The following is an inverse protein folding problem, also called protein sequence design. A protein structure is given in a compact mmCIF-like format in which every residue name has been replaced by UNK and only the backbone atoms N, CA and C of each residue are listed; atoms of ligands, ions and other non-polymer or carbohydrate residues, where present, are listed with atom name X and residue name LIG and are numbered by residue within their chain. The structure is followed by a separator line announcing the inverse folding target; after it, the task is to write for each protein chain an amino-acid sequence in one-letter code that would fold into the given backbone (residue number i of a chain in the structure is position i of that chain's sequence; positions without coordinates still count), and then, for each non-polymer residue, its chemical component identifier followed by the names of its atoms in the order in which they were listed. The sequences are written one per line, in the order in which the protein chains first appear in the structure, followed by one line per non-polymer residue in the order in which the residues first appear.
data_IF_718339824833
#
_entry.id   IF_718339824833
#
_cell.length_a   1.000
_cell.length_b   1.000
_cell.length_c   1.000
_cell.angle_alpha   90.00
_cell.angle_beta   90.00
_cell.angle_gamma   90.00
#
_symmetry.space_group_name_H-M   'P 1'
#
loop_
_entity.id
_entity.type
_entity.pdbx_description
1 polymer ?
#
# COMPACT_ATOMS: atom_id res chain seq x y z
N UNK A 1 9.15 -29.25 3.85
CA UNK A 1 8.23 -28.07 4.35
C UNK A 1 8.52 -26.89 4.17
N UNK A 2 7.92 -26.41 3.80
CA UNK A 2 8.00 -24.92 2.84
C UNK A 2 8.19 -24.13 3.51
N UNK A 3 9.22 -23.04 3.20
CA UNK A 3 9.45 -21.76 4.65
C UNK A 3 8.49 -20.45 3.64
N UNK A 4 7.35 -20.97 3.57
CA UNK A 4 6.64 -19.83 3.48
C UNK A 4 5.95 -19.10 4.85
N UNK A 5 6.14 -17.89 4.90
CA UNK A 5 5.71 -16.98 6.11
C UNK A 5 3.84 -16.81 5.78
N UNK A 6 3.87 -18.07 6.33
CA UNK A 6 2.12 -18.06 6.68
C UNK A 6 1.80 -16.97 7.64
N UNK A 7 0.43 -16.90 8.51
CA UNK A 7 -0.14 -16.20 9.26
C UNK A 7 0.34 -16.67 10.44
N UNK A 8 0.66 -18.37 11.06
CA UNK A 8 1.25 -18.31 11.97
C UNK A 8 2.58 -17.64 12.52
N UNK A 9 2.91 -17.51 11.30
CA UNK A 9 4.94 -17.02 11.57
C UNK A 9 4.65 -15.52 11.64
N UNK A 10 3.66 -14.41 11.06
CA UNK A 10 3.88 -13.15 11.32
C UNK A 10 3.12 -13.16 12.53
N UNK A 11 2.19 -13.48 13.12
CA UNK A 11 1.65 -13.89 14.40
C UNK A 11 2.80 -14.26 15.66
N UNK A 12 3.54 -15.15 15.31
CA UNK A 12 4.78 -15.69 16.75
C UNK A 12 5.29 -14.46 16.45
N UNK A 13 6.11 -13.14 15.35
CA UNK A 13 6.85 -12.33 15.61
C UNK A 13 5.78 -10.91 16.39
N UNK A 14 4.89 -10.42 15.92
CA UNK A 14 4.10 -9.76 16.04
C UNK A 14 3.53 -9.83 17.62
N UNK A 15 3.44 -11.10 18.16
CA UNK A 15 3.03 -10.74 19.51
C UNK A 15 4.13 -11.11 20.59
N UNK A 16 5.47 -10.84 20.19
CA UNK A 16 6.62 -10.32 21.06
C UNK A 16 6.54 -8.99 20.89
N UNK A 17 6.06 -7.79 20.02
CA UNK A 17 5.55 -6.28 19.87
C UNK A 17 4.66 -5.82 21.14
N UNK A 18 5.79 -4.80 21.46
CA UNK A 18 4.31 -3.70 22.36
C UNK A 18 3.48 -3.67 21.78
N UNK A 19 4.08 -3.03 19.79
CA UNK A 19 2.96 -2.32 19.08
C UNK A 19 3.03 -3.21 18.08
N UNK A 20 1.53 -3.88 17.45
CA UNK A 20 1.42 -4.53 16.65
C UNK A 20 0.01 -4.18 15.71
N UNK A 21 0.43 -2.70 15.74
CA UNK A 21 -0.37 -2.09 15.09
C UNK A 21 -0.06 -2.31 13.38
N UNK A 22 -0.92 -2.25 11.99
CA UNK A 22 -0.22 -2.65 10.94
C UNK A 22 -1.45 -1.71 9.88
N UNK A 23 -1.47 -1.86 8.34
CA UNK A 23 -2.22 -1.47 7.72
C UNK A 23 -2.19 -2.01 6.40
N UNK A 24 -3.32 -2.61 5.91
CA UNK A 24 -3.49 -2.38 4.22
C UNK A 24 -3.53 -1.49 3.74
N UNK A 25 -2.12 -1.07 2.57
CA UNK A 25 -2.27 -0.47 1.69
C UNK A 25 -2.89 -0.79 0.37
N UNK A 26 -3.60 -0.40 -0.37
CA UNK A 26 -3.95 -0.35 -1.97
C UNK A 26 -3.57 0.99 -2.83
N UNK A 27 -2.77 0.58 -3.87
CA UNK A 27 -2.20 1.29 -4.70
C UNK A 27 -3.18 0.96 -6.00
N UNK A 28 -4.07 1.59 -6.77
CA UNK A 28 -4.17 1.91 -7.95
C UNK A 28 -2.96 2.69 -8.90
N UNK A 29 -2.55 2.29 -10.07
CA UNK A 29 -2.26 3.54 -10.75
C UNK A 29 -2.37 3.59 -12.13
N UNK A 30 -2.35 4.67 -12.38
CA UNK A 30 -3.07 5.40 -13.47
C UNK A 30 -2.18 6.07 -14.52
N UNK A 31 -2.17 5.42 -15.68
CA UNK A 31 -0.71 6.47 -16.78
C UNK A 31 -2.30 6.44 -18.17
N UNK A 32 -1.91 7.31 -18.74
CA UNK A 32 -3.04 7.27 -20.18
C UNK A 32 -1.77 8.22 -21.44
N UNK A 33 -0.76 8.36 -20.30
CA UNK A 33 0.23 9.12 -21.80
C UNK A 33 0.28 10.58 -21.45
N UNK A 34 -0.65 11.32 -21.37
CA UNK A 34 -0.39 12.49 -20.72
C UNK A 34 0.13 13.04 -19.34
N UNK A 35 0.81 14.30 -19.75
CA UNK A 35 1.08 14.92 -18.25
C UNK A 35 0.34 15.20 -17.18
N UNK A 36 0.39 15.20 -15.97
CA UNK A 36 -0.53 15.19 -15.12
C UNK A 36 -0.10 16.27 -14.44
N UNK A 37 -0.82 17.18 -13.33
CA UNK A 37 0.23 18.33 -12.00
C UNK A 37 0.43 17.13 -11.18
N UNK A 38 1.17 16.62 -10.15
CA UNK A 38 1.43 15.95 -9.82
C UNK A 38 1.02 15.93 -8.08
N UNK A 39 -0.39 14.74 -7.75
CA UNK A 39 -0.75 15.36 -6.57
C UNK A 39 -0.21 16.07 -5.20
N UNK A 40 0.03 17.35 -4.90
CA UNK A 40 0.50 17.62 -3.50
C UNK A 40 -0.03 16.88 -2.32
N UNK A 41 1.47 15.77 -2.20
CA UNK A 41 1.83 14.85 -0.84
C UNK A 41 2.57 15.88 -0.07
N UNK A 42 2.51 16.24 1.48
CA UNK A 42 3.93 16.33 2.23
C UNK A 42 4.38 15.01 2.30
N UNK A 43 5.95 15.05 1.74
CA UNK A 43 6.94 14.00 1.70
C UNK A 43 7.07 14.53 2.90
N UNK A 44 6.88 14.08 4.55
CA UNK A 44 8.09 14.03 5.47
C UNK A 44 9.04 13.48 5.86
N UNK A 45 10.34 14.30 5.19
CA UNK A 45 11.56 14.19 4.90
C UNK A 45 12.51 13.81 5.93
N UNK A 46 12.36 13.56 7.27
CA UNK A 46 12.59 13.75 8.37
C UNK A 46 13.16 12.23 8.50
N UNK A 47 14.11 11.48 7.75
CA UNK A 47 14.64 10.03 8.23
C UNK A 47 14.84 9.74 7.23
N UNK A 48 15.68 10.08 6.52
CA UNK A 48 17.38 9.60 6.23
C UNK A 48 18.21 9.50 6.87
N UNK A 49 18.70 8.13 7.91
CA UNK A 49 19.82 8.20 8.34
C UNK A 49 20.72 8.35 6.94
N UNK A 50 21.96 8.72 8.36
CA UNK A 50 23.14 9.03 7.26
C UNK A 50 24.29 7.60 7.72
N UNK A 51 24.26 7.10 6.47
CA UNK A 51 25.44 6.14 6.57
C UNK A 51 25.90 5.92 5.01
N UNK A 52 27.36 6.48 4.51
CA UNK A 52 27.71 6.27 3.84
C UNK A 52 29.20 5.81 4.11
N UNK A 53 29.96 4.39 3.25
CA UNK A 53 30.84 4.16 3.25
C UNK A 53 31.27 3.88 2.10
N UNK A 54 31.71 4.76 0.55
CA UNK A 54 33.25 4.92 0.66
C UNK A 54 33.87 3.37 0.30
N UNK A 55 34.24 3.46 -0.89
CA UNK A 55 34.58 2.72 -1.67
C UNK A 55 33.74 1.33 -2.42
N UNK A 56 33.73 1.22 -3.75
CA UNK A 56 33.41 -0.19 -4.59
C UNK A 56 31.92 0.14 -4.93
N UNK A 57 31.23 1.11 -5.71
CA UNK A 57 31.27 0.53 -7.32
C UNK A 57 31.64 1.64 -8.46
N UNK A 58 32.34 1.40 -8.47
CA UNK A 58 32.84 2.51 -10.49
C UNK A 58 32.11 1.80 -10.81
N UNK A 59 31.26 2.23 -11.76
CA UNK A 59 30.67 1.78 -13.06
C UNK A 59 30.02 2.78 -13.95
N UNK A 60 30.57 3.84 -14.02
CA UNK A 60 30.16 5.23 -14.95
C UNK A 60 29.17 4.76 -15.83
N UNK A 61 27.84 5.08 -15.27
CA UNK A 61 27.07 5.50 -16.70
C UNK A 61 26.55 6.57 -16.46
N UNK A 62 26.92 7.64 -17.65
CA UNK A 62 27.39 9.14 -17.55
C UNK A 62 25.97 9.40 -17.88
N UNK A 63 25.63 10.41 -16.99
CA UNK A 63 24.43 10.89 -17.48
C UNK A 63 24.03 11.99 -18.93
N UNK A 64 23.99 11.30 -19.84
CA UNK A 64 24.02 11.47 -21.26
C UNK A 64 22.66 10.84 -22.09
N UNK A 65 21.84 11.39 -21.82
CA UNK A 65 20.80 10.74 -23.16
C UNK A 65 20.13 9.79 -22.62
N UNK A 66 19.32 9.79 -21.86
CA UNK A 66 17.44 9.36 -21.44
C UNK A 66 16.99 10.12 -21.44
N UNK A 67 16.26 11.17 -22.25
CA UNK A 67 14.99 12.35 -21.88
C UNK A 67 14.22 11.02 -20.92
N UNK A 68 14.51 11.15 -19.66
CA UNK A 68 13.54 10.78 -18.60
C UNK A 68 11.88 11.03 -19.21
N UNK A 69 11.85 10.13 -20.57
CA UNK A 69 9.91 10.21 -20.32
C UNK A 69 9.54 9.45 -19.83
N UNK A 70 9.64 9.29 -18.09
CA UNK A 70 8.99 8.21 -17.55
C UNK A 70 7.28 8.90 -17.57
N UNK A 71 6.42 7.74 -17.89
CA UNK A 71 5.34 7.70 -18.29
C UNK A 71 5.06 8.57 -17.06
N UNK A 72 3.72 9.93 -17.26
CA UNK A 72 3.09 10.46 -15.74
C UNK A 72 2.07 9.35 -15.27
N UNK A 73 2.64 8.88 -13.85
CA UNK A 73 1.78 7.84 -13.37
C UNK A 73 1.07 8.55 -11.94
N UNK A 74 -0.25 8.77 -12.07
CA UNK A 74 -0.86 9.04 -11.03
C UNK A 74 -1.15 7.86 -9.65
N UNK A 75 -0.97 8.34 -8.54
CA UNK A 75 -1.01 6.67 -7.54
C UNK A 75 -2.41 7.12 -7.13
N UNK A 76 -3.31 6.56 -6.87
CA UNK A 76 -4.45 6.79 -5.60
C UNK A 76 -4.34 5.38 -4.22
N UNK A 77 -4.11 5.79 -3.72
CA UNK A 77 -4.17 4.94 -2.46
C UNK A 77 -5.34 4.76 -1.92
N UNK A 78 -5.42 3.45 -0.71
CA UNK A 78 -6.67 3.28 -0.26
C UNK A 78 -5.89 2.36 1.02
N UNK A 79 -5.98 3.11 2.44
CA UNK A 79 -5.68 2.79 3.95
C UNK A 79 -6.65 2.54 4.54
N UNK A 80 -6.35 1.14 5.21
CA UNK A 80 -6.73 0.27 6.53
C UNK A 80 -5.69 0.41 7.83
N UNK A 81 -6.18 1.09 8.79
CA UNK A 81 -5.17 0.78 10.15
C UNK A 81 -6.17 -0.27 10.72
N UNK A 82 -5.19 -0.95 11.44
CA UNK A 82 -5.99 -2.37 11.79
C UNK A 82 -4.83 -2.65 12.69
N UNK A 83 -4.69 -3.86 13.22
CA UNK A 83 -3.99 -4.06 14.64
C UNK A 83 -3.45 -6.32 14.17
N UNK A 84 -2.38 -6.26 14.12
CA UNK A 84 -1.98 -7.61 14.02
C UNK A 84 -2.63 -8.14 15.31
N UNK A 85 -3.58 -9.65 15.25
CA UNK A 85 -3.73 -10.71 16.40
C UNK A 85 -3.66 -12.54 16.29
N UNK A 86 -4.23 -12.44 17.14
CA UNK A 86 -4.05 -14.26 16.70
C UNK A 86 -4.95 -14.67 15.85
N UNK A 87 -4.77 -16.00 15.13
CA UNK A 87 -5.41 -15.88 13.87
C UNK A 87 -7.42 -16.29 14.40
N UNK A 88 -7.99 -15.98 13.73
CA UNK A 88 -9.37 -16.01 13.97
C UNK A 88 -10.40 -15.36 12.75
N UNK A 89 -11.03 -16.75 12.45
CA UNK A 89 -12.11 -16.86 11.76
C UNK A 89 -11.55 -18.30 10.43
N UNK A 90 -12.63 -18.58 9.91
CA UNK A 90 -12.46 -19.81 8.67
C UNK A 90 -12.39 -19.39 7.49
N UNK A 91 -12.71 -18.18 6.72
CA UNK A 91 -12.79 -17.27 5.65
C UNK A 91 -11.83 -16.70 5.56
N UNK A 92 -11.95 -15.86 4.40
CA UNK A 92 -10.93 -14.94 3.95
C UNK A 92 -9.61 -15.45 2.74
N UNK A 93 -8.60 -14.56 3.09
CA UNK A 93 -7.47 -15.16 2.26
C UNK A 93 -6.35 -14.31 2.72
N UNK A 94 -5.34 -14.65 2.70
CA UNK A 94 -3.72 -14.58 2.82
C UNK A 94 -3.55 -14.49 4.07
N UNK A 95 -3.86 -13.12 4.95
CA UNK A 95 -3.39 -12.41 6.09
C UNK A 95 -5.13 -12.15 6.77
N UNK A 96 -6.12 -12.25 6.07
CA UNK A 96 -7.35 -11.75 6.79
C UNK A 96 -7.40 -12.39 8.29
N UNK A 97 -7.06 -13.66 8.70
CA UNK A 97 -7.53 -14.09 9.76
C UNK A 97 -6.52 -13.29 11.11
N UNK A 98 -5.68 -12.72 10.43
CA UNK A 98 -4.50 -12.08 11.87
C UNK A 98 -4.61 -10.70 11.82
N UNK A 99 -5.30 -9.67 10.95
CA UNK A 99 -5.82 -8.70 10.64
C UNK A 99 -7.01 -8.33 11.39
N UNK A 100 -6.83 -7.24 12.55
CA UNK A 100 -8.20 -7.05 13.38
C UNK A 100 -8.25 -5.66 12.46
N UNK A 101 -9.47 -5.27 12.20
CA UNK A 101 -10.26 -3.84 11.98
C UNK A 101 -11.63 -3.77 13.04
N UNK A 102 -11.49 -3.11 13.66
CA UNK A 102 -12.73 -2.55 14.65
C UNK A 102 -13.58 -3.77 15.72
N UNK A 103 -12.01 -4.58 15.72
CA UNK A 103 -13.07 -5.82 16.44
C UNK A 103 -12.76 -6.89 15.96
N UNK A 104 -12.83 -6.83 14.68
CA UNK A 104 -13.23 -8.16 13.97
C UNK A 104 -11.95 -8.53 12.85
N UNK A 105 -11.61 -9.83 13.31
CA UNK A 105 -10.43 -9.91 12.23
C UNK A 105 -11.03 -10.20 10.74
N UNK A 106 -10.71 -10.07 9.25
CA UNK A 106 -11.11 -9.56 8.25
C UNK A 106 -11.45 -11.00 8.07
N UNK A 107 -11.08 -11.81 8.39
CA UNK A 107 -11.89 -13.71 8.15
C UNK A 107 -13.25 -13.81 9.18
N UNK A 108 -13.53 -12.86 9.95
CA UNK A 108 -14.73 -12.47 10.55
C UNK A 108 -15.87 -12.02 9.93
N UNK A 109 -16.00 -11.20 9.10
CA UNK A 109 -16.53 -10.51 8.52
C UNK A 109 -16.94 -10.73 6.95
N UNK A 110 -17.65 -10.98 6.90
CA UNK A 110 -18.88 -11.07 5.38
C UNK A 110 -18.15 -10.25 4.15
N UNK A 111 -18.61 -11.15 3.39
CA UNK A 111 -17.98 -10.17 2.19
C UNK A 111 -18.23 -8.67 1.71
N UNK A 112 -19.70 -8.48 2.47
CA UNK A 112 -19.88 -6.94 1.64
C UNK A 112 -19.58 -6.42 2.64
N UNK A 113 -19.51 -6.64 3.88
CA UNK A 113 -18.88 -5.60 5.13
C UNK A 113 -17.25 -5.45 4.78
N UNK A 114 -16.58 -6.63 4.16
CA UNK A 114 -15.12 -6.17 4.00
C UNK A 114 -15.29 -5.58 2.64
N UNK A 115 -16.17 -6.09 1.69
CA UNK A 115 -15.59 -4.66 0.51
C UNK A 115 -15.88 -3.41 0.96
N UNK A 116 -17.20 -3.15 1.70
CA UNK A 116 -17.09 -1.69 2.03
C UNK A 116 -15.89 -1.07 2.73
N UNK A 117 -15.26 -1.63 3.59
CA UNK A 117 -13.59 -1.35 4.50
C UNK A 117 -12.63 -1.68 3.95
N UNK A 118 -12.64 -2.23 2.57
CA UNK A 118 -11.22 -2.41 1.74
C UNK A 118 -10.41 -1.72 1.34
N UNK A 119 -8.94 -1.51 1.53
CA UNK A 119 -8.33 -0.53 0.96
C UNK A 119 -8.09 -0.67 -0.42
N UNK A 120 -8.42 -1.27 -1.37
CA UNK A 120 -9.06 -1.43 -2.42
C UNK A 120 -9.65 -0.92 -2.89
N UNK A 121 -10.88 -0.70 -2.30
CA UNK A 121 -12.10 -0.06 -2.87
C UNK A 121 -12.20 1.02 -2.36
N UNK A 122 -11.07 1.38 -1.58
CA UNK A 122 -10.81 3.37 -1.09
C UNK A 122 -9.88 3.62 -2.53
N UNK A 123 -8.91 2.65 -2.67
CA UNK A 123 -8.10 3.07 -3.79
C UNK A 123 -9.01 3.29 -4.59
N UNK A 124 -9.57 2.44 -5.07
CA UNK A 124 -10.39 2.87 -6.57
C UNK A 124 -11.63 3.76 -6.36
N UNK A 125 -12.27 3.69 -5.47
CA UNK A 125 -13.36 5.10 -5.21
C UNK A 125 -12.26 6.66 -5.69
N UNK A 126 -11.61 6.52 -5.15
CA UNK A 126 -10.57 7.84 -5.44
C UNK A 126 -10.46 7.83 -6.47
N UNK A 127 -9.54 6.70 -7.45
CA UNK A 127 -9.61 6.83 -8.71
C UNK A 127 -10.65 6.85 -9.71
N UNK A 128 -11.75 6.81 -9.37
CA UNK A 128 -13.28 6.67 -9.75
C UNK A 128 -13.55 8.40 -9.90
N UNK A 129 -13.51 9.24 -8.79
CA UNK A 129 -13.99 10.40 -8.15
C UNK A 129 -13.34 10.98 -9.11
N UNK A 130 -11.42 10.72 -9.50
CA UNK A 130 -10.62 11.81 -9.96
C UNK A 130 -10.84 11.28 -11.52
N UNK A 131 -10.88 10.79 -12.06
CA UNK A 131 -11.36 9.70 -13.10
C UNK A 131 -12.55 10.51 -14.07
N UNK A 132 -13.58 10.26 -12.91
CA UNK A 132 -15.05 11.18 -13.77
C UNK A 132 -14.84 12.57 -13.95
N UNK A 133 -13.75 13.03 -12.72
CA UNK A 133 -13.36 14.99 -12.74
C UNK A 133 -12.80 14.97 -14.07
N UNK A 134 -11.81 14.28 -14.54
CA UNK A 134 -10.72 14.70 -15.95
C UNK A 134 -12.01 14.54 -17.20
N UNK A 135 -12.76 13.64 -16.92
CA UNK A 135 -13.44 13.47 -17.82
C UNK A 135 -14.32 14.61 -18.31
N UNK A 136 -15.26 15.54 -16.97
CA UNK A 136 -16.05 15.90 -17.21
C UNK A 136 -15.45 17.80 -16.68
N UNK A 137 -15.09 18.08 -16.92
CA UNK A 137 -14.50 19.36 -16.49
C UNK A 137 -15.66 20.60 -16.78
N UNK A 138 -16.10 20.74 -15.92
CA UNK A 138 -16.85 21.78 -15.68
C UNK A 138 -18.35 21.43 -15.33
N UNK A 139 -18.65 20.48 -14.35
CA UNK A 139 -20.16 20.69 -13.97
C UNK A 139 -19.86 20.87 -12.29
#
# INVERSE_FOLDING_TARGET
MENTLGIERVWELARREDDRSAAFRGVVAYCDGESFEATPEPVDTERRGQDLGVDERAGATTDEQVADEGLPVRLFEGVVPGTVVAPRGESGFGYDPIFEYDGQTFAEMDTEEKNAVSHRGRALARFAEWYDQKRNPGE
#
